data_IF_152899309988
#
_entry.id   IF_152899309988
#
_cell.length_a   1.000
_cell.length_b   1.000
_cell.length_c   1.000
_cell.angle_alpha   90.00
_cell.angle_beta   90.00
_cell.angle_gamma   90.00
#
_symmetry.space_group_name_H-M   'P 1'
#
loop_
_entity.id
_entity.type
_entity.pdbx_description
1 polymer ?
#
# COMPACT_ATOMS: atom_id res chain seq x y z
N UNK A 1 11.29 14.95 -17.82
CA UNK A 1 10.68 15.56 -16.72
C UNK A 1 10.20 15.16 -15.57
N UNK A 2 9.11 14.54 -15.63
CA UNK A 2 8.55 14.09 -14.33
C UNK A 2 9.48 13.22 -13.61
N UNK A 3 10.12 11.72 -14.58
CA UNK A 3 11.27 11.17 -13.97
C UNK A 3 12.60 12.00 -13.47
N UNK A 4 12.50 12.91 -13.94
CA UNK A 4 14.10 13.97 -13.50
C UNK A 4 13.70 14.66 -12.46
N UNK A 5 12.46 14.89 -12.45
CA UNK A 5 12.18 15.77 -10.82
C UNK A 5 12.14 14.44 -9.86
N UNK A 6 11.71 13.31 -9.75
CA UNK A 6 11.65 11.95 -8.67
C UNK A 6 12.83 11.39 -8.66
N UNK A 7 13.81 11.56 -9.68
CA UNK A 7 15.55 10.94 -9.38
C UNK A 7 16.39 12.21 -8.77
N UNK A 8 15.85 13.52 -9.07
CA UNK A 8 16.63 15.07 -8.49
C UNK A 8 16.64 14.67 -6.65
N UNK A 9 15.08 14.35 -6.13
CA UNK A 9 14.47 14.19 -5.13
C UNK A 9 14.97 13.12 -4.22
N UNK A 10 14.65 12.12 -5.13
CA UNK A 10 15.18 11.02 -4.15
C UNK A 10 17.10 10.82 -4.11
N UNK A 11 17.54 10.82 -5.32
CA UNK A 11 18.95 10.99 -4.94
C UNK A 11 19.60 11.92 -3.22
N UNK A 12 18.62 13.09 -3.31
CA UNK A 12 19.25 13.81 -2.28
C UNK A 12 19.18 13.17 -1.02
N UNK A 13 17.05 12.64 -0.56
CA UNK A 13 16.31 12.95 -0.09
C UNK A 13 16.59 11.43 0.81
N UNK A 14 16.95 10.20 -0.39
CA UNK A 14 17.60 9.06 0.09
C UNK A 14 19.37 9.10 0.60
N UNK A 15 20.05 10.12 0.09
CA UNK A 15 21.69 9.62 0.67
C UNK A 15 21.64 10.57 2.18
N UNK A 16 20.66 11.30 2.11
CA UNK A 16 20.14 11.82 3.54
C UNK A 16 20.16 10.70 4.61
N UNK A 17 19.16 9.91 4.80
CA UNK A 17 18.70 8.90 5.52
C UNK A 17 19.55 7.89 5.85
N UNK A 18 20.55 7.10 4.63
CA UNK A 18 21.48 6.10 4.37
C UNK A 18 22.31 6.09 3.07
N UNK A 19 23.64 5.68 3.37
CA UNK A 19 24.19 4.93 1.98
C UNK A 19 23.56 3.50 1.73
N UNK A 20 23.08 2.72 2.42
CA UNK A 20 22.81 1.43 2.32
C UNK A 20 21.40 1.27 1.43
N UNK A 21 20.57 2.62 0.94
CA UNK A 21 19.50 2.40 0.16
C UNK A 21 19.90 2.58 -1.26
N UNK A 22 19.21 2.26 -1.88
CA UNK A 22 19.40 2.02 -3.42
C UNK A 22 17.91 1.90 -3.95
N UNK A 23 17.45 3.16 -5.17
CA UNK A 23 16.35 3.54 -5.98
C UNK A 23 16.91 3.07 -7.21
N UNK A 24 15.75 2.61 -8.06
CA UNK A 24 15.72 2.60 -9.35
C UNK A 24 14.14 3.23 -9.87
N UNK A 25 13.86 3.80 -10.93
CA UNK A 25 13.18 4.34 -11.82
C UNK A 25 12.81 3.74 -13.07
N UNK A 26 11.81 3.55 -13.25
CA UNK A 26 11.13 3.15 -14.48
C UNK A 26 10.45 3.67 -15.28
N UNK A 27 9.71 4.19 -16.62
CA UNK A 27 8.41 4.22 -16.59
C UNK A 27 7.69 3.12 -17.41
N UNK A 28 6.41 2.77 -17.40
CA UNK A 28 5.84 1.71 -17.39
C UNK A 28 4.08 1.86 -17.70
N UNK A 29 3.27 1.73 -18.57
CA UNK A 29 2.26 2.34 -18.60
C UNK A 29 1.78 3.06 -18.63
N UNK A 30 2.32 4.40 -18.79
CA UNK A 30 1.80 5.57 -18.62
C UNK A 30 2.65 6.31 -17.14
N UNK A 31 3.14 5.32 -16.50
CA UNK A 31 3.62 5.27 -14.46
C UNK A 31 4.69 5.58 -14.56
N UNK A 32 5.12 6.31 -13.68
CA UNK A 32 6.87 5.99 -13.22
C UNK A 32 6.43 4.97 -11.88
N UNK A 33 7.46 4.20 -12.57
CA UNK A 33 7.39 2.79 -11.02
C UNK A 33 9.09 3.43 -10.55
N UNK A 34 9.00 3.27 -8.93
CA UNK A 34 10.08 3.61 -8.28
C UNK A 34 10.00 2.64 -7.30
N UNK A 35 11.03 1.57 -7.93
CA UNK A 35 11.22 0.28 -5.73
C UNK A 35 12.91 0.71 -5.39
N UNK A 36 12.80 0.97 -3.77
CA UNK A 36 13.60 1.38 -3.17
C UNK A 36 14.33 -0.04 -2.47
N UNK A 37 15.16 -0.18 -2.49
CA UNK A 37 15.68 -1.38 -1.86
C UNK A 37 17.03 -1.06 -1.21
N UNK A 38 17.30 -2.21 -0.76
CA UNK A 38 18.70 -2.12 0.70
C UNK A 38 18.59 -2.44 1.92
N UNK A 39 19.49 -2.24 2.73
CA UNK A 39 19.25 -2.84 3.78
C UNK A 39 18.75 -2.34 4.75
N UNK A 40 19.07 -0.70 4.38
CA UNK A 40 18.29 0.31 5.81
C UNK A 40 17.13 0.82 4.81
N UNK A 41 16.72 0.26 3.69
CA UNK A 41 15.01 0.74 3.37
C UNK A 41 13.86 0.25 4.14
N UNK A 42 13.86 -0.30 4.95
CA UNK A 42 12.70 -0.86 5.59
C UNK A 42 12.00 0.32 6.51
N UNK A 43 12.68 1.12 6.97
CA UNK A 43 12.81 2.39 7.64
C UNK A 43 11.38 3.37 7.04
N UNK A 44 11.67 3.07 5.48
CA UNK A 44 10.82 3.96 5.06
C UNK A 44 9.38 3.51 4.68
N UNK A 45 9.28 2.27 5.12
CA UNK A 45 7.75 1.48 4.84
C UNK A 45 6.75 1.59 6.25
N UNK A 46 7.02 2.37 7.34
CA UNK A 46 6.86 2.51 8.15
C UNK A 46 5.62 1.42 8.64
N UNK A 47 4.80 1.80 10.19
CA UNK A 47 3.53 1.17 10.39
C UNK A 47 2.98 0.73 9.64
N UNK A 48 2.78 -0.18 8.64
CA UNK A 48 1.53 -0.75 8.33
C UNK A 48 1.63 -0.69 6.68
N UNK A 49 2.66 0.27 6.31
CA UNK A 49 2.87 1.01 4.87
C UNK A 49 2.68 2.66 4.90
N UNK A 50 2.21 2.93 6.27
CA UNK A 50 1.81 4.27 6.70
C UNK A 50 2.87 5.21 5.65
N UNK A 51 4.30 4.66 6.06
CA UNK A 51 5.13 6.11 5.20
C UNK A 51 5.54 5.59 3.83
N UNK A 52 5.63 4.60 3.96
CA UNK A 52 5.43 4.26 2.26
C UNK A 52 4.31 5.20 1.21
N UNK A 53 3.02 4.78 2.05
CA UNK A 53 2.06 5.53 1.18
C UNK A 53 1.95 6.99 1.51
N UNK A 54 2.89 7.25 2.00
CA UNK A 54 2.80 9.19 2.24
C UNK A 54 3.83 9.83 1.65
N UNK A 55 5.21 8.75 0.96
CA UNK A 55 6.31 8.75 0.26
C UNK A 55 5.70 9.30 -1.10
N UNK A 56 4.35 7.81 -1.43
CA UNK A 56 4.12 7.75 -2.74
C UNK A 56 3.53 9.12 -3.13
N UNK A 57 2.64 9.87 -2.02
CA UNK A 57 1.93 11.04 -2.65
C UNK A 57 2.90 12.25 -2.57
N UNK A 58 3.78 12.08 -2.16
CA UNK A 58 5.45 12.89 -1.77
C UNK A 58 5.54 13.14 -3.61
N UNK A 59 6.00 11.94 -3.84
CA UNK A 59 6.51 11.77 -5.54
C UNK A 59 5.90 11.86 -6.26
N UNK A 60 4.68 11.53 -6.02
CA UNK A 60 3.47 11.78 -7.20
C UNK A 60 3.34 13.46 -7.43
N UNK A 61 3.52 14.39 -6.33
CA UNK A 61 3.39 15.92 -6.25
C UNK A 61 4.59 16.43 -6.85
N UNK A 62 5.50 15.64 -7.00
CA UNK A 62 7.21 16.39 -7.11
C UNK A 62 7.24 15.80 -8.54
N UNK A 63 6.63 14.52 -9.25
CA UNK A 63 6.37 14.27 -10.26
C UNK A 63 5.71 15.29 -11.46
N UNK A 64 4.96 15.61 -10.65
CA UNK A 64 3.43 16.74 -11.16
C UNK A 64 4.04 18.43 -11.46
N UNK A 65 5.11 18.42 -11.04
CA UNK A 65 6.15 19.76 -10.60
C UNK A 65 6.17 20.59 -11.87
N UNK A 66 5.89 21.51 -12.52
CA UNK A 66 5.64 22.51 -13.43
C UNK A 66 5.02 21.17 -14.46
N UNK A 67 4.57 21.14 -14.46
CA UNK A 67 3.79 20.04 -15.56
C UNK A 67 2.08 19.78 -15.61
N UNK A 68 1.49 20.48 -16.22
CA UNK A 68 0.03 20.04 -16.59
C UNK A 68 -0.68 19.11 -16.27
N UNK A 69 -0.52 18.05 -17.07
CA UNK A 69 -1.15 16.58 -16.95
C UNK A 69 -0.07 15.57 -15.83
N UNK A 70 -1.73 15.28 -15.50
CA UNK A 70 -1.29 14.81 -13.85
C UNK A 70 -0.27 13.51 -14.25
N UNK A 71 0.14 13.21 -13.43
CA UNK A 71 1.49 11.79 -13.17
C UNK A 71 1.29 10.85 -12.53
N UNK A 72 1.22 9.82 -12.76
CA UNK A 72 0.92 8.76 -12.01
C UNK A 72 2.34 7.95 -11.62
N UNK A 73 2.52 8.17 -10.22
CA UNK A 73 3.56 7.29 -9.35
C UNK A 73 3.42 6.14 -8.78
N UNK A 74 4.38 4.96 -9.10
CA UNK A 74 3.63 3.90 -8.32
C UNK A 74 5.27 3.43 -7.45
N UNK A 75 5.22 3.81 -6.17
CA UNK A 75 6.03 3.24 -5.11
C UNK A 75 6.11 1.94 -4.37
N UNK A 76 7.32 1.32 -4.75
CA UNK A 76 7.25 0.05 -3.82
C UNK A 76 8.80 0.10 -3.32
N UNK A 77 8.99 -0.51 -2.07
CA UNK A 77 10.07 -0.70 -0.69
C UNK A 77 9.98 -2.07 -0.06
N UNK A 78 11.40 -2.38 -0.72
CA UNK A 78 12.02 -4.05 -0.39
C UNK A 78 10.79 -5.37 -0.56
N UNK A 79 9.84 -5.06 -1.57
CA UNK A 79 8.81 -6.05 -1.95
C UNK A 79 7.42 -5.89 -1.06
N UNK A 80 7.54 -4.97 -0.34
CA UNK A 80 6.60 -4.77 1.06
C UNK A 80 5.09 -4.46 0.28
N UNK A 81 4.89 -4.66 -0.42
CA UNK A 81 3.66 -4.58 -1.41
C UNK A 81 2.89 -6.07 -1.12
N UNK A 82 3.89 -6.67 -1.99
CA UNK A 82 3.80 -8.05 -2.38
C UNK A 82 3.26 -8.96 -0.73
N UNK A 83 4.65 -8.93 0.77
CA UNK A 83 4.21 -9.19 1.68
C UNK A 83 3.16 -8.59 2.31
N UNK A 84 2.70 -7.66 2.59
CA UNK A 84 1.37 -6.83 2.96
C UNK A 84 -0.07 -7.93 2.42
N UNK A 85 0.15 -8.06 0.67
CA UNK A 85 -0.88 -8.73 0.66
C UNK A 85 -0.82 -9.97 0.78
N UNK A 86 0.04 -11.14 0.87
CA UNK A 86 -0.08 -11.76 1.52
C UNK A 86 -0.20 -12.08 3.35
N UNK A 87 0.22 -11.34 4.01
CA UNK A 87 -0.72 -10.92 5.42
C UNK A 87 -1.93 -10.68 5.14
N UNK A 88 -1.95 -9.56 4.40
CA UNK A 88 -3.74 -9.44 4.67
C UNK A 88 -4.69 -10.78 3.98
N UNK A 89 -4.19 -11.18 3.36
CA UNK A 89 -4.93 -12.77 2.68
C UNK A 89 -4.78 -13.85 3.77
N UNK A 90 -3.82 -13.97 4.51
CA UNK A 90 -4.16 -15.09 5.61
C UNK A 90 -4.31 -14.49 7.03
N UNK A 91 -4.88 -12.93 7.25
CA UNK A 91 -5.75 -12.38 7.82
C UNK A 91 -6.85 -12.51 7.84
N UNK A 92 -7.43 -12.36 6.65
CA UNK A 92 -8.76 -12.92 6.02
C UNK A 92 -9.20 -13.99 6.22
N UNK A 93 -8.67 -15.05 6.21
CA UNK A 93 -8.94 -16.39 5.94
C UNK A 93 -8.76 -16.66 7.74
N UNK A 94 -7.86 -16.49 8.52
CA UNK A 94 -8.01 -16.43 9.84
C UNK A 94 -9.42 -15.72 10.64
N UNK A 95 -9.62 -14.91 9.93
CA UNK A 95 -10.75 -13.42 10.17
C UNK A 95 -12.33 -14.73 10.24
N UNK A 96 -11.91 -14.97 8.87
CA UNK A 96 -13.52 -16.06 8.23
C UNK A 96 -13.59 -16.99 9.34
N UNK A 97 -12.58 -17.99 9.89
CA UNK A 97 -12.80 -18.88 10.27
C UNK A 97 -13.53 -18.56 11.92
N UNK A 98 -12.74 -17.42 12.17
CA UNK A 98 -13.45 -16.45 13.73
C UNK A 98 -14.69 -16.06 13.62
N UNK A 99 -15.43 -16.14 12.48
CA UNK A 99 -16.37 -15.26 12.40
C UNK A 99 -17.44 -16.60 12.44
N UNK A 100 -17.14 -17.69 11.55
CA UNK A 100 -17.99 -18.96 11.27
C UNK A 100 -17.74 -19.24 12.68
N UNK A 101 -17.01 -19.70 13.66
CA UNK A 101 -17.32 -20.12 14.72
C UNK A 101 -18.02 -19.74 15.67
N UNK A 102 -17.90 -17.97 15.56
CA UNK A 102 -18.47 -17.54 16.91
C UNK A 102 -19.68 -16.86 16.43
N UNK A 103 -20.21 -16.72 15.48
CA UNK A 103 -20.71 -16.03 14.65
C UNK A 103 -21.04 -14.66 15.13
N UNK A 104 -20.21 -14.16 15.34
CA UNK A 104 -20.12 -12.22 15.38
C UNK A 104 -19.12 -12.19 14.74
N UNK A 105 -19.33 -10.57 14.28
CA UNK A 105 -18.77 -10.06 12.89
C UNK A 105 -17.88 -9.72 13.75
N UNK A 106 -16.79 -9.18 12.92
CA UNK A 106 -15.22 -8.88 13.31
C UNK A 106 -15.00 -7.54 12.46
N UNK A 107 -14.55 -6.16 13.33
CA UNK A 107 -13.88 -5.15 12.54
C UNK A 107 -12.66 -5.23 12.49
N UNK A 108 -12.02 -4.71 11.26
CA UNK A 108 -10.71 -4.83 10.80
C UNK A 108 -10.26 -3.17 11.09
N UNK A 109 -8.97 -3.01 11.46
CA UNK A 109 -7.92 -1.63 11.42
C UNK A 109 -8.48 -0.69 10.44
N UNK A 110 -8.51 0.41 10.42
CA UNK A 110 -8.90 1.54 9.13
C UNK A 110 -7.51 0.94 7.88
N UNK A 111 -7.76 0.78 6.84
CA UNK A 111 -7.03 0.54 5.70
C UNK A 111 -7.17 1.27 4.57
N UNK A 112 -6.05 1.34 3.36
CA UNK A 112 -6.63 1.86 2.50
C UNK A 112 -7.29 1.11 1.35
N UNK A 113 -7.66 2.08 0.14
CA UNK A 113 -9.26 1.19 -0.75
C UNK A 113 -8.17 -0.36 -1.04
N UNK A 114 -7.05 0.17 -1.62
CA UNK A 114 -6.33 -1.07 -2.13
C UNK A 114 -6.17 -1.73 -0.88
N UNK A 115 -6.16 -1.98 -0.16
CA UNK A 115 -5.83 -3.13 1.34
C UNK A 115 -6.77 -3.37 1.29
N UNK A 116 -8.41 -2.70 1.10
CA UNK A 116 -9.74 -3.32 2.06
C UNK A 116 -10.36 -4.24 0.54
N UNK A 117 -9.70 -4.00 -0.70
CA UNK A 117 -9.85 -4.77 -1.92
C UNK A 117 -9.10 -6.22 -1.48
N UNK A 118 -8.20 -5.97 -1.14
CA UNK A 118 -7.52 -7.47 -1.13
C UNK A 118 -8.33 -8.62 -0.32
N UNK A 119 -8.63 -7.99 1.02
CA UNK A 119 -9.52 -8.70 2.18
C UNK A 119 -10.86 -9.21 1.26
N UNK A 120 -11.64 -8.06 0.46
CA UNK A 120 -12.98 -8.18 -0.19
C UNK A 120 -12.61 -9.57 -0.91
N UNK A 121 -11.34 -9.16 -2.18
CA UNK A 121 -11.05 -10.57 -2.95
C UNK A 121 -10.76 -12.12 -2.68
N UNK A 122 -10.54 -11.79 -1.28
CA UNK A 122 -10.22 -12.96 -1.07
C UNK A 122 -11.23 -13.71 -0.47
N UNK A 123 -12.33 -13.26 0.12
CA UNK A 123 -13.41 -13.69 0.98
C UNK A 123 -15.01 -13.31 -0.42
N UNK A 124 -14.37 -12.91 -1.32
CA UNK A 124 -16.03 -12.73 -2.16
C UNK A 124 -16.99 -14.49 -2.54
N UNK A 125 -15.96 -15.50 -2.42
CA UNK A 125 -16.40 -16.70 -3.01
C UNK A 125 -16.93 -17.10 -1.64
N UNK A 126 -16.76 -17.07 -0.52
CA UNK A 126 -17.33 -17.66 0.62
C UNK A 126 -18.79 -17.52 0.78
N UNK A 127 -19.08 -18.98 1.02
CA UNK A 127 -20.71 -19.65 1.14
C UNK A 127 -21.31 -18.94 2.72
N UNK A 128 -20.04 -18.87 3.91
CA UNK A 128 -20.29 -18.71 5.19
C UNK A 128 -20.26 -17.38 5.32
N UNK A 129 -19.49 -16.20 5.02
CA UNK A 129 -19.31 -14.64 5.46
C UNK A 129 -19.61 -13.95 4.29
N UNK A 130 -19.99 -12.83 4.40
CA UNK A 130 -19.90 -11.82 3.50
C UNK A 130 -19.15 -10.55 4.57
N UNK A 131 -18.26 -9.56 3.45
CA UNK A 131 -17.30 -8.67 3.57
C UNK A 131 -17.91 -7.18 3.04
N UNK A 132 -17.28 -6.03 3.68
CA UNK A 132 -17.90 -4.77 3.49
C UNK A 132 -17.52 -3.54 4.27
N UNK A 133 -17.11 -2.95 3.90
CA UNK A 133 -16.51 -1.68 4.32
C UNK A 133 -17.49 -0.69 5.13
N UNK A 134 -16.95 0.28 5.99
CA UNK A 134 -17.54 0.98 6.72
C UNK A 134 -16.79 2.68 7.35
N UNK A 135 -17.56 3.44 7.60
CA UNK A 135 -16.59 4.50 7.87
C UNK A 135 -16.25 5.42 6.49
N UNK A 136 -15.26 6.64 6.98
CA UNK A 136 -15.31 7.87 5.69
C UNK A 136 -13.99 7.75 5.86
N UNK A 137 -12.98 8.53 4.70
CA UNK A 137 -11.89 8.34 4.38
C UNK A 137 -10.32 7.80 5.12
N UNK A 138 -9.94 8.19 5.97
CA UNK A 138 -8.65 7.22 6.51
C UNK A 138 -9.06 5.96 7.97
N UNK A 139 -10.11 6.64 8.02
CA UNK A 139 -10.72 5.73 9.26
C UNK A 139 -11.85 4.93 8.57
N UNK A 140 -11.71 3.99 7.01
CA UNK A 140 -12.79 3.30 6.58
C UNK A 140 -12.32 1.97 6.37
N UNK A 141 -12.86 0.91 6.81
CA UNK A 141 -12.17 -0.09 7.28
C UNK A 141 -13.46 -1.16 6.84
N UNK A 142 -12.92 -2.65 6.84
CA UNK A 142 -13.62 -3.91 6.35
C UNK A 142 -14.11 -4.31 7.52
N UNK A 143 -15.20 -4.95 7.55
CA UNK A 143 -16.09 -5.75 8.71
C UNK A 143 -16.53 -6.62 8.02
N UNK A 144 -15.77 -8.10 8.58
CA UNK A 144 -16.48 -9.39 7.83
C UNK A 144 -17.40 -10.00 9.13
N UNK A 145 -18.52 -10.38 8.28
CA UNK A 145 -19.89 -10.65 9.06
C UNK A 145 -20.31 -12.36 8.44
N UNK A 146 -20.64 -13.32 9.40
CA UNK A 146 -21.93 -14.23 9.49
C UNK A 146 -23.06 -13.86 7.82
N UNK A 147 -22.76 -14.90 6.52
CA UNK A 147 -24.07 -15.01 6.20
C UNK A 147 -25.51 -15.25 6.72
#
# INVERSE_FOLDING_TARGET
KSKQNVDNFLKDFLKSISENIEYKITTENDAINVVISGNDSTILIGYRGEALNAMQVILTNIASKEIEEKVKVILDIANYKDARKKTLEDLAVKLEKTVIKTGKQVTLEPMTSYERKIIHTKLQDSEKVRTYSIGEGDKRRVVIAKK
#
